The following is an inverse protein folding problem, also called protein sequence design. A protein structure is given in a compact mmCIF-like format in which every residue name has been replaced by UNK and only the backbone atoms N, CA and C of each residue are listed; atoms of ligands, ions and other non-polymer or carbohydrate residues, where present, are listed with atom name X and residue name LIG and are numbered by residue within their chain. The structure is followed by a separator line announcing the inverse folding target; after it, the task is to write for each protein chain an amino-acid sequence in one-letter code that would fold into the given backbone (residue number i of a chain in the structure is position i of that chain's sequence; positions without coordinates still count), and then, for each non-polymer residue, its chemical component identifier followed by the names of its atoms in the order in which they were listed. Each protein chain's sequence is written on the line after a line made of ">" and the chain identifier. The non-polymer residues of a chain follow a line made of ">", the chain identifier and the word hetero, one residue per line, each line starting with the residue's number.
data_IF_363750460771
#
_entry.id   IF_363750460771
#
_cell.length_a   1.000
_cell.length_b   1.000
_cell.length_c   1.000
_cell.angle_alpha   90.00
_cell.angle_beta   90.00
_cell.angle_gamma   90.00
#
_symmetry.space_group_name_H-M   'P 1'
#
loop_
_entity.id
_entity.type
_entity.pdbx_description
1 polymer ?
#
# COMPACT_ATOMS: atom_id res chain seq x y z
N UNK A 1 -48.36 13.39 8.55
CA UNK A 1 -47.74 12.37 8.43
C UNK A 1 -46.07 13.21 7.81
N UNK A 2 -45.48 13.63 8.33
CA UNK A 2 -43.78 14.08 7.39
C UNK A 2 -43.19 12.90 7.51
N UNK A 3 -43.14 12.61 6.13
CA UNK A 3 -42.14 11.47 5.83
C UNK A 3 -40.36 11.71 5.75
N UNK A 4 -39.73 11.44 7.12
CA UNK A 4 -38.54 12.21 7.16
C UNK A 4 -37.87 10.78 6.12
N UNK A 5 -37.21 11.57 4.58
CA UNK A 5 -36.24 11.66 3.54
C UNK A 5 -35.26 10.39 4.66
N UNK A 6 -35.05 8.93 4.36
CA UNK A 6 -33.85 8.50 4.53
C UNK A 6 -32.94 9.05 3.51
N UNK A 7 -32.31 9.63 4.78
CA UNK A 7 -30.92 9.84 4.25
C UNK A 7 -30.47 8.45 3.29
N UNK A 8 -29.83 8.79 2.00
CA UNK A 8 -28.98 7.41 1.58
C UNK A 8 -27.83 7.74 2.01
N UNK A 9 -27.57 6.97 3.32
CA UNK A 9 -26.01 6.76 3.58
C UNK A 9 -25.81 5.74 2.33
N UNK A 10 -24.46 6.29 1.54
CA UNK A 10 -23.67 6.10 0.64
C UNK A 10 -22.66 5.37 1.61
N UNK A 11 -22.64 4.58 1.61
CA UNK A 11 -21.82 3.58 2.75
C UNK A 11 -20.28 4.38 2.60
N UNK A 12 -19.99 4.95 3.84
CA UNK A 12 -19.02 5.67 4.21
C UNK A 12 -18.02 4.35 3.81
N UNK A 13 -17.25 4.28 2.06
CA UNK A 13 -15.97 3.45 2.20
C UNK A 13 -14.86 4.01 2.94
N UNK A 14 -14.82 3.30 4.23
CA UNK A 14 -13.91 3.50 5.36
C UNK A 14 -12.94 2.22 5.11
N UNK A 15 -11.43 2.96 4.41
CA UNK A 15 -10.22 2.64 4.18
C UNK A 15 -9.89 2.63 5.64
N UNK A 16 -9.25 1.49 6.30
CA UNK A 16 -8.90 1.54 7.92
C UNK A 16 -7.02 1.10 7.84
N UNK A 17 -6.77 1.92 8.27
CA UNK A 17 -5.30 1.45 8.57
C UNK A 17 -4.86 0.91 9.98
N UNK A 18 -3.82 0.10 10.39
CA UNK A 18 -3.55 -0.72 11.80
C UNK A 18 -2.04 -0.76 11.23
N UNK A 19 -1.57 0.23 12.62
CA UNK A 19 -0.14 0.30 12.69
C UNK A 19 0.95 -0.92 13.54
N UNK A 20 1.54 -1.68 12.92
CA UNK A 20 2.01 -2.74 13.17
C UNK A 20 3.82 -2.58 12.91
N UNK A 21 4.28 -3.43 13.81
CA UNK A 21 5.75 -2.65 13.71
C UNK A 21 6.69 -1.81 12.57
N UNK A 22 6.35 -1.03 12.78
CA UNK A 22 7.19 0.43 11.73
C UNK A 22 6.45 0.51 10.88
N UNK A 23 4.97 -0.12 10.12
CA UNK A 23 4.57 0.23 8.69
C UNK A 23 2.64 -0.27 9.12
N UNK A 24 2.40 0.09 7.84
CA UNK A 24 0.94 0.05 8.60
C UNK A 24 0.02 -0.50 7.77
N UNK A 25 -0.51 -1.26 8.11
CA UNK A 25 -1.51 -2.50 6.83
C UNK A 25 -2.64 -1.64 6.69
N UNK A 26 -3.16 -1.93 5.48
CA UNK A 26 -4.22 -0.89 4.80
C UNK A 26 -5.05 -2.10 4.47
N UNK A 27 -6.38 -1.55 4.87
CA UNK A 27 -7.79 -2.52 4.64
C UNK A 27 -8.52 -1.95 3.97
N UNK A 28 -9.42 -2.39 3.18
CA UNK A 28 -10.78 -1.77 2.57
C UNK A 28 -12.08 -2.40 3.17
N UNK A 29 -13.32 -1.86 2.77
CA UNK A 29 -14.42 -1.52 3.78
C UNK A 29 -15.10 -2.73 3.84
N UNK A 30 -14.63 -4.14 3.51
CA UNK A 30 -14.69 -5.51 3.41
C UNK A 30 -14.07 -5.87 4.91
N UNK A 31 -13.11 -5.41 5.20
CA UNK A 31 -11.46 -5.67 6.17
C UNK A 31 -10.99 -6.14 5.94
N UNK A 32 -10.74 -6.87 4.25
CA UNK A 32 -9.64 -7.99 3.46
C UNK A 32 -8.76 -6.90 3.65
N UNK A 33 -7.31 -7.57 3.69
CA UNK A 33 -5.86 -6.64 3.93
C UNK A 33 -5.61 -6.54 2.18
N UNK A 34 -5.27 -4.87 1.88
CA UNK A 34 -5.63 -4.84 0.48
C UNK A 34 -3.86 -4.49 0.33
N UNK A 35 -3.08 -3.79 1.42
CA UNK A 35 -1.54 -3.50 0.85
C UNK A 35 -1.02 -2.97 2.28
N UNK A 36 -0.05 -2.59 2.54
CA UNK A 36 0.86 -2.20 3.27
C UNK A 36 1.13 -0.62 2.78
N UNK A 37 1.53 -0.09 3.97
CA UNK A 37 2.26 1.26 3.63
C UNK A 37 3.50 1.59 4.58
N UNK A 38 4.34 1.69 4.26
CA UNK A 38 5.66 1.88 4.77
C UNK A 38 6.29 3.28 4.54
N UNK A 39 6.13 4.28 5.76
CA UNK A 39 6.54 5.63 5.98
C UNK A 39 8.24 5.93 5.95
N UNK A 40 8.53 7.05 5.20
CA UNK A 40 9.56 7.48 5.10
C UNK A 40 10.07 8.13 6.20
N UNK A 41 10.32 7.37 7.37
CA UNK A 41 10.51 7.95 8.87
C UNK A 41 11.90 8.93 8.74
N UNK A 42 13.07 8.37 8.00
CA UNK A 42 13.96 9.78 8.10
C UNK A 42 14.70 9.68 9.00
N UNK A 43 15.09 8.72 9.62
CA UNK A 43 15.63 8.31 11.07
C UNK A 43 16.79 8.15 11.06
N UNK A 44 17.92 9.63 11.60
CA UNK A 44 18.94 9.27 11.67
C UNK A 44 19.37 8.83 13.44
N UNK A 45 20.10 7.93 13.21
CA UNK A 45 20.38 7.17 14.93
C UNK A 45 21.56 7.91 15.00
N UNK A 46 22.24 8.20 14.43
CA UNK A 46 23.83 9.29 14.98
C UNK A 46 23.57 10.30 16.14
N UNK A 47 22.42 10.77 15.79
CA UNK A 47 21.94 11.80 16.87
C UNK A 47 21.33 11.58 18.49
N UNK A 48 21.49 10.31 18.16
CA UNK A 48 20.29 8.90 19.56
C UNK A 48 21.43 8.43 19.96
N UNK A 49 22.56 8.31 20.11
CA UNK A 49 23.84 7.66 20.81
C UNK A 49 23.67 8.14 21.90
N UNK A 50 23.02 7.56 22.70
CA UNK A 50 23.03 7.82 24.61
C UNK A 50 22.95 6.58 25.47
N UNK A 51 22.80 5.60 24.88
CA UNK A 51 22.52 4.19 25.45
C UNK A 51 23.13 3.31 24.54
N UNK A 52 24.37 2.80 24.75
CA UNK A 52 24.98 1.85 24.08
C UNK A 52 25.21 0.42 24.52
N UNK A 53 24.46 0.21 25.28
CA UNK A 53 23.33 -0.96 25.57
C UNK A 53 22.50 -1.66 24.38
N UNK A 54 21.86 -0.90 23.40
CA UNK A 54 21.26 -1.23 22.95
C UNK A 54 21.68 -1.01 21.37
N UNK A 55 20.71 -1.95 20.50
CA UNK A 55 21.48 -1.96 18.69
C UNK A 55 20.82 -1.27 17.82
N UNK A 56 21.61 -0.66 17.08
CA UNK A 56 21.29 0.57 16.27
C UNK A 56 19.52 0.42 16.04
N UNK A 57 19.08 -1.00 15.25
CA UNK A 57 17.55 -1.54 15.51
C UNK A 57 16.42 -0.81 16.43
N UNK A 58 17.42 -1.72 17.44
CA UNK A 58 16.38 -1.19 18.70
C UNK A 58 16.37 0.08 18.86
N UNK A 59 17.12 1.40 18.79
CA UNK A 59 17.00 2.99 18.65
C UNK A 59 16.52 3.13 17.53
N UNK A 60 16.67 2.75 16.40
CA UNK A 60 15.35 3.25 15.23
C UNK A 60 13.70 2.68 15.62
N UNK A 61 13.78 1.55 16.17
CA UNK A 61 12.52 1.11 16.38
C UNK A 61 11.54 1.95 17.43
N UNK A 62 12.40 2.53 18.35
CA UNK A 62 11.93 3.06 20.17
C UNK A 62 11.77 4.76 18.90
N UNK A 63 12.67 5.15 18.37
CA UNK A 63 12.29 6.27 17.92
C UNK A 63 11.25 6.44 16.52
N UNK A 64 10.80 5.38 15.57
CA UNK A 64 9.52 5.08 14.98
C UNK A 64 8.02 5.15 16.24
N UNK A 65 8.49 4.49 16.77
CA UNK A 65 7.49 4.17 17.95
C UNK A 65 7.35 5.52 18.37
N UNK A 66 8.35 6.81 19.09
CA UNK A 66 7.99 8.07 19.17
C UNK A 66 7.50 8.89 18.19
N UNK A 67 8.07 8.94 17.15
CA UNK A 67 7.77 9.51 16.06
C UNK A 67 5.74 9.09 15.36
N UNK A 68 5.45 7.93 15.70
CA UNK A 68 3.77 7.58 15.68
C UNK A 68 3.11 8.30 16.69
N UNK A 69 3.39 8.19 17.73
CA UNK A 69 2.95 8.35 18.85
C UNK A 69 2.96 9.96 19.31
N UNK A 70 4.11 10.23 19.04
CA UNK A 70 3.89 11.86 18.66
C UNK A 70 2.98 13.04 17.28
N UNK A 71 2.46 12.13 16.33
CA UNK A 71 2.17 11.83 15.16
C UNK A 71 2.83 13.24 14.24
N UNK A 72 3.88 12.66 14.12
CA UNK A 72 4.78 13.09 13.44
C UNK A 72 5.08 13.73 11.75
N UNK A 73 5.13 14.49 11.15
CA UNK A 73 5.65 14.89 9.46
C UNK A 73 6.39 13.85 9.45
N UNK A 74 5.86 13.02 8.14
CA UNK A 74 7.12 12.31 7.26
C UNK A 74 6.63 12.67 5.55
N UNK A 75 8.09 12.47 4.69
CA UNK A 75 7.88 12.47 3.33
C UNK A 75 7.62 11.97 2.90
N UNK A 76 6.42 11.35 2.82
CA UNK A 76 5.51 10.38 2.37
C UNK A 76 6.07 8.84 2.33
N UNK A 77 5.74 7.94 1.20
CA UNK A 77 6.25 6.94 1.76
C UNK A 77 6.25 5.48 0.56
N UNK A 78 6.55 4.67 0.65
CA UNK A 78 5.97 3.38 -0.55
C UNK A 78 4.73 2.16 0.02
N UNK A 79 3.71 2.91 -0.93
CA UNK A 79 2.61 2.07 -1.10
C UNK A 79 2.48 0.58 -1.95
N UNK A 80 2.87 -0.68 -0.96
CA UNK A 80 2.79 -1.91 -1.52
C UNK A 80 1.10 -2.61 -1.21
N UNK A 81 1.33 -3.33 -2.97
CA UNK A 81 -0.45 -3.20 -3.44
C UNK A 81 0.12 -4.89 -4.04
N UNK A 82 -1.06 -5.50 -4.37
CA UNK A 82 -1.25 -6.80 -4.83
C UNK A 82 -1.29 -6.27 -6.45
N UNK A 83 -0.45 -6.71 -7.50
CA UNK A 83 -0.34 -6.18 -8.39
C UNK A 83 -1.19 -7.01 -9.88
N UNK A 84 -0.51 -8.34 -9.63
CA UNK A 84 -1.01 -9.14 -10.59
C UNK A 84 -0.72 -10.93 -9.28
N UNK A 85 -1.99 -11.69 -9.78
CA UNK A 85 -1.69 -13.09 -9.72
C UNK A 85 -1.20 -13.58 -11.05
N UNK A 86 -0.17 -14.12 -11.14
CA UNK A 86 0.54 -15.34 -12.26
C UNK A 86 -0.40 -16.45 -12.75
N UNK A 87 -0.86 -16.80 -11.40
CA UNK A 87 -1.23 -18.32 -11.83
C UNK A 87 -0.45 -19.26 -13.14
N UNK A 88 0.52 -18.89 -12.88
CA UNK A 88 1.32 -19.65 -13.43
C UNK A 88 2.72 -20.80 -12.87
N UNK A 89 2.95 -20.20 -11.37
CA UNK A 89 3.44 -21.13 -10.79
C UNK A 89 3.04 -21.90 -9.83
N UNK A 90 3.84 -22.25 -9.37
CA UNK A 90 3.69 -23.70 -8.10
C UNK A 90 2.99 -25.23 -8.85
N UNK A 91 2.68 -25.51 -10.40
CA UNK A 91 1.79 -26.22 -11.09
C UNK A 91 2.87 -27.28 -11.24
N UNK A 92 2.58 -28.63 -10.24
CA UNK A 92 3.52 -29.45 -10.58
C UNK A 92 2.70 -30.69 -11.34
N UNK A 93 1.95 -31.02 -12.16
CA UNK A 93 1.30 -31.67 -13.05
C UNK A 93 1.67 -31.01 -14.65
N UNK A 94 2.36 -29.70 -14.55
CA UNK A 94 2.45 -29.22 -16.03
C UNK A 94 0.94 -28.94 -16.04
N UNK A 95 1.41 -27.73 -17.38
CA UNK A 95 0.05 -27.13 -17.54
C UNK A 95 -0.07 -27.17 -19.13
N UNK A 96 -1.50 -26.81 -19.59
CA UNK A 96 -1.61 -27.03 -21.29
C UNK A 96 -0.76 -25.51 -21.49
N UNK A 97 -0.42 -25.94 -22.76
CA UNK A 97 0.01 -24.88 -23.40
C UNK A 97 -0.98 -23.86 -24.29
N UNK A 98 -1.84 -23.68 -23.83
CA UNK A 98 -3.24 -23.16 -24.26
C UNK A 98 -3.68 -21.87 -23.38
N UNK A 99 -3.59 -22.51 -21.92
CA UNK A 99 -3.79 -22.17 -20.74
C UNK A 99 -2.26 -21.26 -20.15
N UNK A 100 -1.03 -21.56 -20.83
CA UNK A 100 -0.10 -20.92 -20.32
C UNK A 100 0.30 -19.75 -21.72
N UNK A 101 -0.62 -19.65 -22.22
CA UNK A 101 -0.41 -18.70 -23.64
C UNK A 101 -1.91 -17.37 -22.92
N UNK A 102 -3.10 -18.11 -22.48
CA UNK A 102 -3.98 -16.98 -21.75
C UNK A 102 -3.60 -16.45 -20.97
N UNK A 103 -2.84 -16.78 -20.22
CA UNK A 103 -2.76 -16.49 -18.65
C UNK A 103 -1.06 -15.55 -18.74
N UNK A 104 -0.55 -15.92 -20.02
CA UNK A 104 0.87 -14.41 -20.01
C UNK A 104 -0.07 -13.24 -20.80
N UNK A 105 -1.29 -13.45 -21.68
CA UNK A 105 -2.01 -12.44 -22.37
C UNK A 105 -2.46 -11.55 -21.07
N UNK A 106 -3.34 -11.82 -20.76
CA UNK A 106 -4.29 -11.33 -19.64
C UNK A 106 -3.31 -10.63 -18.82
N UNK A 107 -2.15 -11.15 -17.80
CA UNK A 107 -0.94 -10.80 -17.01
C UNK A 107 -0.43 -9.80 -17.81
N UNK A 108 -0.19 -9.60 -18.84
CA UNK A 108 0.37 -8.84 -19.87
C UNK A 108 -0.42 -7.47 -20.07
N UNK A 109 -1.78 -7.80 -20.15
CA UNK A 109 -3.00 -6.89 -20.73
C UNK A 109 -3.03 -6.18 -19.27
N UNK A 110 -3.18 -6.93 -18.20
CA UNK A 110 -2.69 -6.18 -16.65
C UNK A 110 -1.83 -5.03 -16.31
N UNK A 111 -0.95 -6.15 -16.47
CA UNK A 111 0.73 -4.69 -16.69
C UNK A 111 0.51 -3.51 -17.37
N UNK A 112 -0.19 -3.22 -18.60
CA UNK A 112 -0.14 -2.38 -18.80
C UNK A 112 -1.20 -1.00 -18.83
N UNK A 113 -2.28 -2.09 -18.04
CA UNK A 113 -3.31 -0.76 -17.47
C UNK A 113 -2.56 -0.52 -16.03
N UNK A 114 -2.32 -1.33 -15.22
CA UNK A 114 -1.23 -0.58 -13.86
C UNK A 114 -0.43 0.71 -14.57
N UNK A 115 0.51 0.20 -15.87
CA UNK A 115 1.39 0.73 -16.37
C UNK A 115 0.90 2.84 -16.70
N UNK A 116 -0.23 2.34 -17.54
CA UNK A 116 -1.41 3.26 -18.42
C UNK A 116 -1.45 4.70 -17.03
N UNK A 117 -2.15 3.85 -15.95
CA UNK A 117 -2.50 4.42 -14.82
C UNK A 117 -1.78 5.33 -13.96
N UNK A 118 -0.84 4.68 -13.65
CA UNK A 118 0.65 5.44 -13.41
C UNK A 118 0.74 6.87 -13.76
N UNK A 119 1.38 6.48 -15.25
CA UNK A 119 1.47 7.45 -16.31
C UNK A 119 0.11 8.52 -16.26
N UNK A 120 -0.99 8.49 -16.11
CA UNK A 120 -2.29 8.92 -16.23
C UNK A 120 -2.59 10.12 -14.58
N UNK A 121 -1.92 9.75 -13.74
CA UNK A 121 -2.37 9.62 -12.58
C UNK A 121 -1.09 10.23 -11.37
N UNK A 122 0.74 10.22 -12.37
CA UNK A 122 1.36 10.23 -11.11
C UNK A 122 1.55 12.16 -10.42
N UNK A 123 1.15 12.65 -11.22
CA UNK A 123 1.33 13.76 -11.05
C UNK A 123 -0.03 14.71 -10.06
N UNK A 124 -0.68 14.04 -9.99
CA UNK A 124 -2.06 14.64 -9.04
C UNK A 124 -1.55 13.06 -7.77
N UNK A 125 -1.20 12.33 -7.26
CA UNK A 125 -0.84 11.72 -6.44
C UNK A 125 0.61 11.92 -6.22
N UNK A 126 1.79 12.52 -6.36
CA UNK A 126 3.07 12.87 -6.19
C UNK A 126 3.69 11.52 -6.20
N UNK A 127 3.36 10.34 -7.17
CA UNK A 127 3.68 9.19 -7.45
C UNK A 127 5.39 9.11 -8.43
N UNK A 128 6.83 9.40 -6.90
CA UNK A 128 8.14 9.49 -7.98
C UNK A 128 8.62 7.96 -8.24
N UNK A 129 8.10 6.80 -8.28
CA UNK A 129 8.32 5.99 -8.76
C UNK A 129 7.80 4.72 -8.26
N UNK A 130 7.89 3.49 -9.40
CA UNK A 130 7.11 2.04 -9.28
C UNK A 130 8.11 1.20 -9.36
N UNK A 131 7.79 -0.24 -7.98
CA UNK A 131 8.71 -1.05 -8.32
C UNK A 131 7.77 -2.56 -8.26
N UNK A 132 8.30 -3.70 -8.84
CA UNK A 132 7.39 -4.57 -8.88
C UNK A 132 8.43 -5.90 -7.96
N UNK A 133 7.68 -6.62 -7.19
CA UNK A 133 8.22 -7.48 -6.43
C UNK A 133 7.64 -9.02 -6.50
N UNK A 134 8.09 -10.07 -6.15
CA UNK A 134 7.49 -11.12 -5.72
C UNK A 134 7.12 -11.13 -4.17
N UNK A 135 5.75 -11.48 -3.83
CA UNK A 135 5.03 -11.53 -2.40
C UNK A 135 6.31 -12.73 -2.00
N UNK A 136 6.31 -12.44 -0.92
CA UNK A 136 7.34 -13.48 -0.14
C UNK A 136 6.69 -14.80 0.27
N UNK A 137 5.38 -14.58 0.55
CA UNK A 137 4.58 -15.60 0.66
C UNK A 137 3.95 -16.56 -0.19
N UNK A 138 3.43 -15.64 -1.38
CA UNK A 138 2.73 -16.31 -2.50
C UNK A 138 3.93 -15.90 -3.55
N UNK A 139 4.18 -16.98 -3.91
CA UNK A 139 5.36 -16.67 -5.46
C UNK A 139 4.93 -16.20 -6.82
N UNK A 140 3.30 -17.16 -6.71
CA UNK A 140 2.28 -16.29 -7.71
C UNK A 140 1.83 -15.02 -7.75
N UNK A 141 2.14 -14.08 -6.81
CA UNK A 141 2.01 -13.02 -6.86
C UNK A 141 2.65 -12.07 -6.90
N UNK A 142 2.79 -10.82 -7.78
CA UNK A 142 3.27 -9.73 -8.58
C UNK A 142 2.61 -8.41 -7.18
N UNK A 143 3.74 -8.06 -6.30
CA UNK A 143 3.03 -6.92 -5.92
C UNK A 143 3.33 -5.50 -6.24
N UNK A 144 2.68 -4.48 -6.48
CA UNK A 144 3.62 -3.16 -7.05
C UNK A 144 3.89 -2.31 -5.53
N UNK A 145 4.96 -1.31 -5.74
CA UNK A 145 5.42 -0.54 -4.95
C UNK A 145 5.29 1.00 -5.46
N UNK A 146 4.56 1.61 -4.90
CA UNK A 146 4.58 2.87 -5.29
C UNK A 146 5.11 3.99 -4.37
N UNK A 147 6.21 4.50 -4.65
CA UNK A 147 6.55 5.55 -4.10
C UNK A 147 5.75 7.23 -3.95
N UNK A 148 5.67 7.18 -3.02
CA UNK A 148 4.57 8.52 -2.95
C UNK A 148 5.26 9.72 -2.39
N UNK A 149 5.29 10.96 -2.77
CA UNK A 149 6.28 11.89 -1.95
C UNK A 149 5.46 13.03 -1.85
N UNK A 150 5.02 12.61 -0.37
CA UNK A 150 3.73 14.11 0.02
C UNK A 150 4.05 14.03 1.70
N UNK A 151 4.27 15.24 1.93
CA UNK A 151 3.72 15.32 3.32
C UNK A 151 2.65 14.30 4.37
N UNK A 152 2.85 13.92 4.99
CA UNK A 152 1.73 12.99 5.57
C UNK A 152 1.99 12.92 7.15
N UNK A 153 0.99 12.93 7.68
CA UNK A 153 1.11 12.88 9.16
C UNK A 153 0.79 11.57 9.78
N UNK A 154 2.65 11.04 10.56
CA UNK A 154 2.17 9.50 11.09
C UNK A 154 0.73 9.40 11.80
N UNK A 155 -0.09 8.53 12.09
CA UNK A 155 -1.47 7.76 12.52
C UNK A 155 -2.10 7.29 11.63
N UNK A 156 -3.24 6.16 12.08
CA UNK A 156 -4.05 5.23 11.37
C UNK A 156 -4.57 6.05 10.74
N UNK A 157 -5.27 7.09 11.30
CA UNK A 157 -6.75 7.96 10.97
C UNK A 157 -5.80 8.98 10.16
N UNK A 158 -5.05 9.73 10.24
CA UNK A 158 -4.35 10.52 9.60
C UNK A 158 -3.14 10.37 8.09
N UNK A 159 -3.15 9.09 7.92
CA UNK A 159 -2.37 8.24 7.12
C UNK A 159 -3.68 7.70 6.19
N UNK A 160 -4.78 7.37 6.76
CA UNK A 160 -5.86 6.82 6.20
C UNK A 160 -6.71 7.87 5.55
N UNK A 161 -7.06 9.51 6.26
CA UNK A 161 -7.24 10.90 5.09
C UNK A 161 -6.41 10.54 4.21
N UNK A 162 -5.29 10.58 4.52
CA UNK A 162 -3.92 11.39 3.33
C UNK A 162 -4.01 10.39 1.88
N UNK A 163 -4.13 9.08 1.99
CA UNK A 163 -3.98 8.08 1.60
C UNK A 163 -5.43 7.67 0.32
N UNK A 164 -6.38 7.99 1.45
CA UNK A 164 -7.85 7.97 0.67
C UNK A 164 -8.18 7.97 -0.67
N UNK A 165 -7.73 9.62 -1.46
CA UNK A 165 -7.58 9.72 -2.72
C UNK A 165 -6.81 8.99 -3.67
N UNK A 166 -5.71 8.51 -2.98
CA UNK A 166 -5.11 7.57 -3.75
C UNK A 166 -6.02 5.91 -4.01
N UNK A 167 -6.16 5.61 -3.22
CA UNK A 167 -6.75 4.49 -3.07
C UNK A 167 -7.79 4.05 -3.27
N UNK A 168 -8.88 5.32 -3.17
CA UNK A 168 -10.24 5.48 -4.39
C UNK A 168 -10.12 5.46 -5.33
N UNK A 169 -8.89 5.90 -5.92
CA UNK A 169 -8.90 6.20 -7.46
C UNK A 169 -8.41 4.89 -8.09
N UNK A 170 -7.39 4.75 -7.20
CA UNK A 170 -7.14 3.00 -7.78
C UNK A 170 -7.98 1.69 -7.80
N UNK A 171 -9.04 1.90 -6.63
CA UNK A 171 -10.35 1.26 -6.65
C UNK A 171 -11.66 1.68 -8.05
N UNK A 172 -11.50 2.71 -8.20
CA UNK A 172 -12.07 3.39 -9.41
C UNK A 172 -11.76 2.83 -10.31
N UNK A 173 -10.28 2.70 -10.51
CA UNK A 173 -9.83 2.44 -11.96
C UNK A 173 -9.37 0.80 -11.58
N UNK A 174 -10.16 -0.23 -11.01
CA UNK A 174 -10.13 -1.42 -10.92
C UNK A 174 -8.85 -2.11 -10.51
N UNK A 175 -8.33 -1.10 -10.23
CA UNK A 175 -6.28 -1.51 -9.85
C UNK A 175 -6.56 -2.97 -8.44
N UNK A 176 -6.96 -2.36 -7.52
CA UNK A 176 -7.75 -2.98 -6.22
C UNK A 176 -9.27 -2.85 -5.71
#
# INVERSE_FOLDING_TARGET
>A
MFGIRRKNKEDDNLWKLEYIDSIYKVYDWDRNLTGYFFPNYDVNIDNYYSDKSLTDHEIEDKIIEQMNKEKKSVKGGNLMLPMIKLQLLDNTEGMHLDYVISKLEENAQRTRIWKQWIEDNYQEFKIIGSSIYTAREDRNILSIVLGIDSEMILGENELCNDLRPLLNRLHQGELI
#
